data_IF_415344757040
#
_entry.id   IF_415344757040
#
_cell.length_a   1.000
_cell.length_b   1.000
_cell.length_c   1.000
_cell.angle_alpha   90.00
_cell.angle_beta   90.00
_cell.angle_gamma   90.00
#
_symmetry.space_group_name_H-M   'P 1'
#
loop_
_entity.id
_entity.type
_entity.pdbx_description
1 polymer ?
#
# COMPACT_ATOMS: atom_id res chain seq x y z
N UNK A 1 3.51 25.19 0.44
CA UNK A 1 3.58 24.41 -0.93
C UNK A 1 4.07 23.48 -1.00
N UNK A 2 5.68 23.53 -0.09
CA UNK A 2 6.54 22.21 -0.33
C UNK A 2 5.69 21.23 0.58
N UNK A 3 5.45 21.78 1.88
CA UNK A 3 4.63 20.46 3.10
C UNK A 3 3.58 20.07 2.06
N UNK A 4 2.77 20.44 1.78
CA UNK A 4 1.17 20.34 1.24
C UNK A 4 1.89 19.05 -0.45
N UNK A 5 3.29 19.35 -1.06
CA UNK A 5 3.62 18.92 -2.30
C UNK A 5 4.17 17.93 -1.21
N UNK A 6 4.72 17.50 -0.71
CA UNK A 6 5.67 16.45 0.22
C UNK A 6 4.37 15.37 0.88
N UNK A 7 3.43 15.67 1.46
CA UNK A 7 2.14 15.09 1.81
C UNK A 7 1.83 14.71 1.01
N UNK A 8 1.24 14.89 -0.21
CA UNK A 8 0.84 14.42 -1.65
C UNK A 8 1.74 13.28 -2.13
N UNK A 9 3.38 13.71 -2.02
CA UNK A 9 4.43 12.39 -2.70
C UNK A 9 3.87 11.02 -1.66
N UNK A 10 3.85 11.36 -0.38
CA UNK A 10 3.81 10.19 0.93
C UNK A 10 2.23 9.61 0.79
N UNK A 11 1.41 10.34 -0.11
CA UNK A 11 0.45 9.44 -0.25
C UNK A 11 0.31 8.98 -1.60
N UNK A 12 1.20 9.33 -2.92
CA UNK A 12 1.24 8.57 -3.57
C UNK A 12 1.63 7.68 -4.28
N UNK A 13 2.09 6.71 -3.16
CA UNK A 13 2.23 5.65 -2.92
C UNK A 13 0.66 4.62 -2.54
N UNK A 14 0.37 5.03 -1.86
CA UNK A 14 -1.08 4.44 -1.46
C UNK A 14 -2.20 5.07 -2.66
N UNK A 15 -2.29 5.49 -3.18
CA UNK A 15 -3.21 5.93 -4.05
C UNK A 15 -2.40 4.61 -5.68
N UNK A 16 -1.35 4.49 -5.55
CA UNK A 16 -0.47 3.56 -6.74
C UNK A 16 -1.11 2.16 -6.14
N UNK A 17 -1.58 2.03 -5.09
CA UNK A 17 -1.81 0.52 -4.40
C UNK A 17 -3.09 0.76 -4.33
N UNK A 18 -3.72 0.87 -4.38
CA UNK A 18 -5.09 1.85 -4.23
C UNK A 18 -5.78 1.29 -5.90
N UNK A 19 -5.44 2.02 -6.74
CA UNK A 19 -5.44 1.69 -8.49
C UNK A 19 -4.74 0.49 -8.92
N UNK A 20 -4.17 -0.55 -8.05
CA UNK A 20 -3.72 -1.63 -8.32
C UNK A 20 -4.93 -2.50 -8.08
N UNK A 21 -5.82 -2.63 -7.03
CA UNK A 21 -7.16 -3.10 -6.36
C UNK A 21 -7.97 -2.91 -7.51
N UNK A 22 -8.47 -1.49 -7.75
CA UNK A 22 -9.65 -0.67 -7.74
C UNK A 22 -10.08 -0.87 -9.37
N UNK A 23 -8.83 -0.92 -10.08
CA UNK A 23 -9.28 -0.36 -11.52
C UNK A 23 -8.39 -1.39 -12.49
N UNK A 24 -7.07 -1.57 -11.80
CA UNK A 24 -6.63 -3.19 -12.45
C UNK A 24 -7.18 -4.56 -12.23
N UNK A 25 -7.41 -5.09 -11.06
CA UNK A 25 -8.09 -6.09 -10.37
C UNK A 25 -9.80 -6.23 -10.39
N UNK A 26 -10.10 -4.93 -10.41
CA UNK A 26 -11.64 -4.34 -10.47
C UNK A 26 -12.38 -5.30 -9.10
N UNK A 27 -11.82 -5.09 -7.77
CA UNK A 27 -11.90 -5.82 -6.75
C UNK A 27 -11.85 -4.45 -5.46
N UNK A 28 -13.19 -4.50 -5.15
CA UNK A 28 -13.11 -3.57 -3.93
C UNK A 28 -12.30 -3.97 -2.77
N UNK A 29 -11.16 -3.83 -2.30
CA UNK A 29 -10.19 -3.73 -1.72
C UNK A 29 -10.50 -2.97 -0.28
N UNK A 30 -11.12 -3.14 0.71
CA UNK A 30 -11.17 -2.57 2.38
C UNK A 30 -10.57 -3.25 3.24
N UNK A 31 -9.16 -3.75 2.98
CA UNK A 31 -8.17 -3.87 3.69
C UNK A 31 -6.62 -2.76 3.71
N UNK A 32 -7.00 -1.82 2.82
CA UNK A 32 -6.24 -0.65 2.83
C UNK A 32 -6.10 0.20 4.10
N UNK A 33 -7.14 0.48 4.38
CA UNK A 33 -7.16 1.08 6.18
C UNK A 33 -6.48 0.65 7.12
N UNK A 34 -6.55 -0.47 6.22
CA UNK A 34 -5.61 -1.75 8.23
C UNK A 34 -4.28 -2.19 7.65
N UNK A 35 -4.28 -2.16 6.38
CA UNK A 35 -2.72 -2.74 6.23
C UNK A 35 -1.73 -0.87 5.81
N UNK A 36 -2.33 0.30 5.57
CA UNK A 36 -1.95 1.37 5.81
C UNK A 36 -1.25 1.70 7.42
N UNK A 37 -2.18 1.44 8.25
CA UNK A 37 -2.06 1.34 9.63
C UNK A 37 -0.83 0.65 10.21
N UNK A 38 -1.18 -0.44 9.59
CA UNK A 38 -0.09 -1.99 9.84
C UNK A 38 1.50 -1.19 9.31
N UNK A 39 1.45 -1.12 8.43
CA UNK A 39 2.51 -0.55 8.07
C UNK A 39 3.62 0.34 8.73
N UNK A 40 2.55 1.46 9.03
CA UNK A 40 2.75 2.41 10.09
C UNK A 40 3.20 1.82 11.42
N UNK A 41 2.48 1.19 12.12
CA UNK A 41 2.93 0.75 13.37
C UNK A 41 4.27 -0.21 13.16
N UNK A 42 4.50 -0.89 12.35
CA UNK A 42 5.62 -2.08 11.67
C UNK A 42 6.71 -0.99 12.06
N UNK A 43 6.81 -0.09 10.92
CA UNK A 43 7.81 0.87 10.87
C UNK A 43 8.16 1.74 12.14
N UNK A 44 7.20 2.27 12.94
CA UNK A 44 6.89 2.75 14.31
C UNK A 44 7.96 1.99 15.21
N UNK A 45 7.87 0.78 15.20
CA UNK A 45 8.28 0.24 16.40
C UNK A 45 9.60 0.21 15.89
N UNK A 46 10.36 -0.34 14.99
CA UNK A 46 11.47 -0.65 13.86
C UNK A 46 12.70 0.91 14.34
N UNK A 47 11.95 1.76 13.90
CA UNK A 47 12.44 3.23 13.92
C UNK A 47 12.92 3.84 15.56
N UNK A 48 12.08 3.34 16.19
CA UNK A 48 12.25 3.30 17.82
C UNK A 48 13.33 1.98 18.13
N UNK A 49 13.59 1.21 17.51
CA UNK A 49 14.95 0.35 17.62
C UNK A 49 15.74 0.67 16.59
N UNK A 50 16.18 2.09 16.27
CA UNK A 50 17.00 2.44 15.65
C UNK A 50 17.54 1.80 13.93
N UNK A 51 16.58 1.34 13.42
CA UNK A 51 16.39 0.90 12.16
C UNK A 51 15.28 1.34 11.39
N UNK A 52 15.78 2.51 10.90
CA UNK A 52 14.60 3.35 9.84
C UNK A 52 14.52 2.91 8.78
N UNK A 53 14.95 2.21 7.75
CA UNK A 53 15.34 1.38 6.18
C UNK A 53 14.75 -0.35 6.61
N UNK A 54 15.35 -1.11 8.05
CA UNK A 54 14.59 -2.24 8.11
C UNK A 54 13.03 -1.88 8.66
N UNK A 55 12.71 -0.44 9.28
CA UNK A 55 11.39 -0.28 9.67
C UNK A 55 10.17 -0.15 7.90
N UNK A 56 11.16 0.70 6.79
CA UNK A 56 10.08 0.18 5.40
C UNK A 56 10.18 -1.08 5.08
N UNK A 57 11.23 -1.38 5.07
CA UNK A 57 10.80 -2.91 4.35
C UNK A 57 10.03 -3.66 4.93
N UNK A 58 10.40 -3.51 6.37
CA UNK A 58 9.15 -4.70 7.01
C UNK A 58 7.87 -3.92 7.27
N UNK A 59 7.44 -3.00 6.99
CA UNK A 59 6.24 -2.24 6.92
C UNK A 59 5.88 -3.00 5.41
N UNK A 60 6.16 -2.38 4.81
CA UNK A 60 5.86 -3.28 3.10
C UNK A 60 5.93 -4.91 3.26
N UNK A 61 6.41 -5.47 3.90
CA UNK A 61 6.24 -7.05 4.06
C UNK A 61 4.83 -7.53 4.45
N UNK A 62 5.01 -6.59 5.93
CA UNK A 62 3.45 -6.42 6.41
C UNK A 62 2.14 -6.59 6.21
N UNK A 63 2.41 -5.27 5.10
CA UNK A 63 1.01 -4.89 4.28
C UNK A 63 1.18 -6.23 3.18
N UNK A 64 1.91 -6.82 2.70
CA UNK A 64 2.30 -7.79 1.77
C UNK A 64 1.62 -9.06 2.07
N UNK A 65 1.55 -9.38 3.91
CA UNK A 65 1.04 -10.07 4.10
C UNK A 65 -0.67 -10.02 4.75
N UNK A 66 -0.57 -9.20 5.03
CA UNK A 66 -2.46 -8.68 5.36
C UNK A 66 -2.94 -9.01 3.64
N UNK A 67 -2.43 -8.61 2.59
CA UNK A 67 -2.74 -8.98 1.07
C UNK A 67 -3.15 -9.89 1.39
N UNK A 68 -2.24 -11.35 1.68
CA UNK A 68 -2.52 -12.50 1.20
C UNK A 68 -2.85 -13.13 1.88
N UNK A 69 -3.41 -12.82 3.17
CA UNK A 69 -4.54 -13.23 4.35
C UNK A 69 -5.46 -13.03 3.55
N UNK A 70 -5.77 -11.30 3.11
CA UNK A 70 -7.58 -11.15 2.64
C UNK A 70 -7.55 -12.00 0.98
N UNK A 71 -6.33 -12.05 0.06
CA UNK A 71 -6.36 -13.22 -0.98
C UNK A 71 -7.34 -14.25 -0.65
N UNK A 72 -6.10 -14.91 0.11
CA UNK A 72 -6.74 -16.66 1.01
C UNK A 72 -8.00 -16.57 1.46
N UNK A 73 -8.80 -15.39 2.02
CA UNK A 73 -10.03 -14.92 2.63
C UNK A 73 -10.86 -15.41 0.93
N UNK A 74 -10.86 -14.51 0.13
CA UNK A 74 -11.62 -14.67 -1.04
C UNK A 74 -11.40 -15.74 -1.85
N UNK A 75 -10.25 -16.54 -1.83
CA UNK A 75 -10.27 -17.76 -2.55
C UNK A 75 -10.63 -19.03 -2.16
N UNK A 76 -9.78 -19.15 -1.25
CA UNK A 76 -10.39 -19.94 -0.26
C UNK A 76 -11.72 -20.53 0.75
N UNK A 77 -11.98 -19.21 1.41
CA UNK A 77 -12.82 -19.61 2.09
C UNK A 77 -14.23 -18.94 0.95
N UNK A 78 -13.95 -18.46 -0.03
CA UNK A 78 -15.02 -17.86 -0.79
C UNK A 78 -15.91 -16.77 -0.54
N UNK A 79 -15.18 -15.81 0.37
CA UNK A 79 -16.00 -15.20 0.87
C UNK A 79 -16.32 -13.50 -0.04
N UNK A 80 -16.98 -12.96 0.03
CA UNK A 80 -17.34 -11.98 -0.98
C UNK A 80 -15.68 -10.97 -0.44
N UNK A 81 -15.58 -10.26 -1.65
CA UNK A 81 -13.96 -9.39 -1.61
C UNK A 81 -14.29 -7.75 -0.64
N UNK A 82 -15.55 -7.22 -0.67
CA UNK A 82 -15.84 -6.35 0.33
C UNK A 82 -15.39 -7.09 1.87
N UNK A 83 -16.52 -8.39 2.14
CA UNK A 83 -16.68 -8.71 3.83
C UNK A 83 -14.99 -9.18 3.80
N UNK A 84 -14.29 -10.06 3.04
CA UNK A 84 -12.70 -10.05 3.48
C UNK A 84 -11.92 -9.04 3.59
N UNK A 85 -12.23 -8.09 3.49
CA UNK A 85 -11.24 -6.86 3.68
C UNK A 85 -11.89 -5.96 4.85
N UNK A 86 -13.17 -6.34 5.16
CA UNK A 86 -13.61 -5.06 6.51
C UNK A 86 -13.12 -6.63 7.18
N UNK A 87 -13.34 -8.31 7.30
CA UNK A 87 -12.93 -8.73 8.38
C UNK A 87 -11.36 -8.84 8.75
N UNK A 88 -10.46 -8.43 7.68
CA UNK A 88 -9.11 -8.55 7.80
C UNK A 88 -8.22 -7.04 8.11
N UNK A 89 -9.09 -6.27 7.97
CA UNK A 89 -9.26 -4.65 8.61
C UNK A 89 -9.55 -4.75 9.96
N UNK A 90 -10.31 -5.48 10.36
CA UNK A 90 -10.76 -5.40 12.41
C UNK A 90 -10.13 -6.14 12.62
N UNK A 91 -8.99 -7.47 12.07
CA UNK A 91 -8.63 -8.20 12.58
C UNK A 91 -7.07 -7.61 12.87
N UNK A 92 -6.80 -6.77 11.92
CA UNK A 92 -4.95 -5.47 11.92
C UNK A 92 -5.67 -4.69 12.74
N UNK A 93 -6.65 -4.04 13.15
CA UNK A 93 -6.87 -3.40 14.30
C UNK A 93 -6.04 -3.61 15.67
N UNK A 94 -6.33 -4.70 16.00
CA UNK A 94 -5.72 -6.11 17.25
C UNK A 94 -4.17 -5.84 17.11
N UNK A 95 -3.98 -6.27 15.91
CA UNK A 95 -2.97 -6.43 15.78
C UNK A 95 -1.77 -5.06 15.65
N UNK A 96 -2.33 -4.26 15.30
CA UNK A 96 -1.41 -2.92 15.04
C UNK A 96 -1.75 -2.63 16.32
N UNK A 97 -2.81 -2.29 17.11
CA UNK A 97 -2.68 -1.73 18.77
C UNK A 97 -1.60 -2.47 19.44
N UNK A 98 -1.58 -3.81 19.51
CA UNK A 98 -0.61 -5.31 19.41
C UNK A 98 0.90 -4.56 19.47
N UNK A 99 1.09 -4.41 18.26
CA UNK A 99 2.21 -4.31 17.78
C UNK A 99 2.95 -2.90 18.29
N UNK A 100 2.00 -1.71 18.17
CA UNK A 100 2.17 -0.41 18.45
C UNK A 100 2.32 -0.37 19.81
N UNK A 101 1.78 -0.67 20.90
CA UNK A 101 1.97 -0.67 22.36
C UNK A 101 0.88 0.17 22.94
N UNK A 102 0.60 0.57 22.26
CA UNK A 102 -0.62 1.89 22.29
C UNK A 102 -1.04 2.46 21.50
N UNK A 103 -1.85 3.25 21.92
CA UNK A 103 -2.94 4.33 20.72
C UNK A 103 -1.98 5.12 19.64
N UNK A 104 -0.93 5.44 20.38
CA UNK A 104 0.02 6.22 19.61
C UNK A 104 1.10 6.33 20.09
N UNK A 105 2.09 6.14 19.21
CA UNK A 105 3.62 6.18 19.91
C UNK A 105 4.52 7.33 18.82
N UNK A 106 5.60 7.99 20.05
CA UNK A 106 5.80 8.90 19.75
C UNK A 106 7.31 8.75 18.99
N UNK A 107 8.27 9.07 17.80
CA UNK A 107 9.14 8.98 17.42
C UNK A 107 10.47 10.55 17.49
N UNK A 108 10.08 11.31 18.11
CA UNK A 108 10.68 12.54 17.83
C UNK A 108 12.16 12.11 18.21
N UNK A 109 12.70 11.42 19.13
CA UNK A 109 14.16 11.04 19.58
C UNK A 109 14.74 9.81 18.24
N UNK A 110 13.76 9.24 17.44
CA UNK A 110 14.29 8.08 16.75
C UNK A 110 14.96 8.74 15.10
N UNK A 111 16.01 8.04 15.17
CA UNK A 111 16.75 8.07 14.33
C UNK A 111 15.73 7.63 12.75
N UNK A 112 15.61 8.62 11.98
CA UNK A 112 14.51 8.91 10.50
C UNK A 112 15.60 8.76 9.35
N UNK A 113 14.62 7.81 8.56
CA UNK A 113 15.65 7.24 7.20
C UNK A 113 16.29 8.64 6.12
N UNK A 114 15.03 9.80 6.52
CA UNK A 114 15.45 11.12 5.78
C UNK A 114 16.97 12.15 6.42
N UNK A 115 17.64 11.74 7.52
CA UNK A 115 18.24 12.10 7.93
C UNK A 115 19.73 11.65 7.39
N UNK A 116 19.78 10.31 6.65
CA UNK A 116 20.75 9.78 5.79
C UNK A 116 20.26 10.24 4.42
N UNK A 117 19.84 10.41 3.73
CA UNK A 117 19.30 11.09 2.67
C UNK A 117 19.53 12.60 2.37
N UNK A 118 19.90 13.80 3.05
CA UNK A 118 20.25 15.08 3.20
C UNK A 118 18.97 16.21 3.38
N UNK A 119 17.60 15.08 3.88
CA UNK A 119 16.59 16.13 4.26
C UNK A 119 15.51 15.33 3.69
N UNK A 120 14.24 15.93 3.92
CA UNK A 120 13.03 14.86 4.28
C UNK A 120 12.29 15.19 2.93
N UNK A 121 12.12 16.17 1.98
CA UNK A 121 12.26 16.32 0.73
C UNK A 121 12.69 15.69 -0.66
N UNK A 122 14.06 15.75 -0.35
CA UNK A 122 14.70 14.77 -1.35
C UNK A 122 14.74 13.12 -1.41
N UNK A 123 14.83 12.99 -0.10
CA UNK A 123 14.35 11.50 0.55
C UNK A 123 13.34 10.67 0.62
N UNK A 124 11.54 11.49 0.71
CA UNK A 124 10.34 11.37 0.00
C UNK A 124 10.68 11.33 -1.42
N UNK A 125 11.09 12.18 -1.69
CA UNK A 125 11.06 11.70 -3.53
C UNK A 125 11.24 11.04 -4.01
N UNK A 126 12.69 10.68 -4.18
CA UNK A 126 13.31 9.46 -4.47
C UNK A 126 12.88 8.04 -4.04
N UNK A 127 12.18 8.20 -2.68
CA UNK A 127 11.57 6.26 -2.56
C UNK A 127 10.71 6.39 -3.24
N UNK A 128 9.96 7.02 -3.27
CA UNK A 128 8.44 7.40 -4.26
C UNK A 128 8.98 7.21 -5.45
N UNK A 129 9.84 8.26 -6.08
CA UNK A 129 10.16 7.46 -8.02
C UNK A 129 10.50 6.32 -8.05
N UNK A 130 11.32 5.85 -7.45
CA UNK A 130 12.37 4.57 -7.08
C UNK A 130 11.26 3.23 -7.61
N UNK A 131 10.54 3.46 -6.35
CA UNK A 131 9.57 2.81 -6.22
C UNK A 131 8.05 2.85 -7.63
N UNK A 132 7.79 3.87 -7.91
CA UNK A 132 6.58 4.12 -8.73
C UNK A 132 7.43 3.60 -10.14
N UNK A 133 9.11 3.63 -10.25
CA UNK A 133 9.50 3.01 -11.43
C UNK A 133 9.27 1.80 -11.57
N UNK A 134 10.01 1.07 -10.32
CA UNK A 134 9.93 -0.44 -10.06
C UNK A 134 8.21 -1.34 -10.28
N UNK A 135 7.24 -0.23 -9.83
CA UNK A 135 6.21 -0.46 -9.86
C UNK A 135 5.53 -0.50 -11.88
N UNK A 136 5.99 0.16 -12.31
CA UNK A 136 5.67 0.58 -13.87
C UNK A 136 6.59 -0.28 -14.50
N UNK A 137 7.85 -1.13 -13.98
CA UNK A 137 8.55 -1.82 -14.64
C UNK A 137 7.91 -3.14 -14.52
N UNK A 138 7.62 -3.69 -13.19
CA UNK A 138 6.72 -4.99 -13.20
C UNK A 138 5.63 -4.78 -14.06
N UNK A 139 4.45 -3.84 -13.90
CA UNK A 139 3.46 -4.38 -15.24
C UNK A 139 3.65 -4.32 -16.30
N UNK A 140 5.23 -4.41 -16.95
CA UNK A 140 5.59 -4.71 -18.19
C UNK A 140 5.86 -6.15 -18.20
N UNK A 141 6.31 -6.54 -17.20
CA UNK A 141 6.61 -8.03 -17.12
C UNK A 141 5.27 -8.87 -17.50
N UNK A 142 5.59 -10.27 -17.48
CA UNK A 142 4.46 -11.50 -17.69
C UNK A 142 3.56 -11.39 -16.38
N UNK A 143 4.21 -11.36 -15.48
CA UNK A 143 3.48 -11.16 -14.06
C UNK A 143 2.74 -10.35 -14.19
N UNK A 144 2.96 -8.57 -14.20
CA UNK A 144 2.06 -7.89 -14.71
C UNK A 144 1.20 -7.84 -15.71
N UNK A 145 1.63 -8.29 -16.75
CA UNK A 145 0.31 -8.64 -17.56
C UNK A 145 -0.89 -9.84 -17.22
N UNK A 146 -0.25 -10.97 -16.53
CA UNK A 146 -1.53 -11.68 -15.77
C UNK A 146 -2.06 -11.12 -14.76
N UNK A 147 -1.82 -9.80 -14.17
CA UNK A 147 -2.65 -9.43 -13.49
C UNK A 147 -3.58 -8.71 -14.20
N UNK A 148 -3.15 -7.51 -15.15
CA UNK A 148 -4.45 -6.38 -15.71
C UNK A 148 -4.98 -7.95 -16.72
N UNK A 149 -4.39 -8.98 -16.96
CA UNK A 149 -5.17 -10.21 -17.88
C UNK A 149 -6.60 -10.52 -16.99
N UNK A 150 -6.15 -10.66 -15.76
CA UNK A 150 -7.07 -11.34 -14.91
C UNK A 150 -8.09 -10.56 -14.13
N UNK A 151 -7.74 -9.13 -13.61
CA UNK A 151 -8.66 -7.82 -13.59
C UNK A 151 -9.65 -7.61 -15.33
N UNK A 152 -9.17 -7.70 -16.07
CA UNK A 152 -9.99 -7.89 -17.41
C UNK A 152 -11.42 -8.89 -17.41
N UNK A 153 -10.59 -10.07 -17.56
CA UNK A 153 -11.25 -11.37 -17.87
C UNK A 153 -10.88 -12.79 -16.88
N UNK A 154 -11.13 -12.96 -15.79
CA UNK A 154 -11.17 -14.13 -15.15
C UNK A 154 -11.15 -15.50 -15.68
N UNK A 155 -11.89 -15.47 -16.67
CA UNK A 155 -12.83 -17.04 -17.00
C UNK A 155 -11.43 -17.37 -18.61
N UNK A 156 -11.18 -16.19 -19.10
CA UNK A 156 -9.87 -16.24 -20.65
C UNK A 156 -8.62 -16.50 -19.69
N UNK A 157 -8.48 -16.10 -18.18
CA UNK A 157 -7.15 -16.14 -18.45
C UNK A 157 -7.10 -17.83 -17.36
N UNK A 158 -7.86 -18.08 -17.04
CA UNK A 158 -8.23 -19.57 -16.54
C UNK A 158 -7.71 -20.83 -17.37
N UNK A 159 -8.55 -20.37 -18.77
CA UNK A 159 -8.49 -21.11 -19.52
C UNK A 159 -7.29 -21.49 -20.89
N UNK A 160 -6.39 -19.93 -19.88
CA UNK A 160 -5.07 -20.63 -20.72
C UNK A 160 -4.08 -20.75 -19.36
N UNK A 161 -4.29 -22.00 -19.06
CA UNK A 161 -3.57 -22.11 -17.76
C UNK A 161 -3.54 -21.79 -16.77
N UNK A 162 -3.55 -20.44 -16.93
CA UNK A 162 -2.89 -19.34 -15.55
C UNK A 162 -3.22 -19.80 -14.13
N UNK A 163 -2.88 -19.68 -13.25
CA UNK A 163 -3.65 -20.15 -11.70
C UNK A 163 -4.28 -18.50 -11.61
N UNK A 164 -5.37 -18.59 -11.59
CA UNK A 164 -6.21 -17.16 -11.69
C UNK A 164 -5.61 -16.51 -9.85
N UNK A 165 -6.02 -17.44 -8.81
CA UNK A 165 -6.07 -17.36 -7.88
C UNK A 165 -4.64 -17.21 -7.25
N UNK A 166 -2.99 -17.50 -7.74
CA UNK A 166 -2.19 -17.35 -7.05
C UNK A 166 -2.11 -15.67 -7.75
N UNK A 167 -2.08 -15.28 -9.23
CA UNK A 167 -2.31 -13.89 -9.52
C UNK A 167 -2.59 -13.12 -8.70
N UNK A 168 -4.13 -13.02 -8.14
CA UNK A 168 -5.47 -12.56 -7.07
C UNK A 168 -4.04 -12.60 -5.94
N UNK A 169 -3.87 -13.42 -5.28
CA UNK A 169 -2.81 -12.97 -4.14
C UNK A 169 -1.52 -12.20 -4.34
N UNK A 170 -0.76 -12.26 -5.42
CA UNK A 170 0.32 -11.56 -5.26
C UNK A 170 -0.32 -10.00 -6.52
N UNK A 171 -1.59 -9.81 -6.50
CA UNK A 171 -1.77 -8.76 -7.08
C UNK A 171 -2.25 -8.16 -5.57
N UNK A 172 -3.11 -8.31 -4.82
CA UNK A 172 -3.49 -7.86 -3.26
C UNK A 172 -2.34 -7.60 -2.50
N UNK A 173 -1.12 -8.32 -2.50
CA UNK A 173 0.01 -8.77 -1.65
C UNK A 173 0.85 -7.32 -2.27
N UNK A 174 1.15 -7.27 -3.24
CA UNK A 174 1.64 -5.97 -3.82
C UNK A 174 1.30 -4.75 -3.96
N UNK A 175 -0.44 -4.70 -3.58
CA UNK A 175 -1.13 -3.58 -3.58
C UNK A 175 -1.25 -3.00 -2.22
N UNK A 176 -1.29 -3.79 -1.31
CA UNK A 176 -1.00 -3.42 0.22
C UNK A 176 0.08 -3.61 0.97
N UNK A 177 1.59 -4.24 -0.24
CA UNK A 177 2.39 -3.50 0.38
C UNK A 177 2.76 -2.21 0.15
N UNK A 178 2.50 -1.55 -1.02
CA UNK A 178 2.92 -0.13 -1.53
C UNK A 178 2.05 0.91 -0.21
N UNK A 179 0.84 0.44 0.11
CA UNK A 179 -0.25 1.26 0.52
C UNK A 179 0.32 1.16 2.64
N UNK A 180 0.82 0.19 2.69
CA UNK A 180 1.54 -0.09 4.29
C UNK A 180 3.10 0.55 3.95
N UNK A 181 3.66 0.60 2.61
CA UNK A 181 5.14 1.45 3.00
C UNK A 181 4.58 2.97 2.95
N UNK A 182 3.72 3.32 2.23
CA UNK A 182 2.93 5.11 2.41
C UNK A 182 2.93 5.09 3.79
N UNK A 183 2.44 4.75 4.42
CA UNK A 183 1.52 4.42 5.78
C UNK A 183 3.32 4.59 6.75
N UNK A 184 4.49 3.65 6.33
CA UNK A 184 5.67 4.04 6.88
C UNK A 184 6.82 4.60 6.81
N UNK A 185 6.42 5.07 5.21
CA UNK A 185 6.77 6.83 4.93
C UNK A 185 6.15 7.72 5.84
N UNK A 186 5.17 7.58 6.28
CA UNK A 186 4.05 8.98 6.79
C UNK A 186 4.52 9.04 8.25
N UNK A 187 4.61 7.80 8.86
CA UNK A 187 5.02 7.53 10.29
C UNK A 187 6.28 8.43 10.58
N UNK A 188 7.15 8.12 9.91
CA UNK A 188 8.52 8.23 10.21
C UNK A 188 9.00 9.77 9.40
N UNK A 189 7.90 10.26 8.44
CA UNK A 189 7.85 12.14 8.26
C UNK A 189 7.44 12.87 9.42
N UNK A 190 6.24 12.03 9.78
CA UNK A 190 5.15 12.94 10.99
C UNK A 190 6.08 12.80 12.34
N UNK A 191 6.96 11.88 11.97
CA UNK A 191 7.57 11.65 13.92
C UNK A 191 6.61 10.98 14.46
N UNK A 192 5.49 10.43 15.05
CA UNK A 192 4.39 9.28 15.46
C UNK A 192 3.68 8.59 14.70
N UNK A 193 3.30 7.33 15.18
CA UNK A 193 2.29 6.48 14.77
C UNK A 193 1.09 6.30 15.65
N UNK A 194 0.02 6.35 14.68
CA UNK A 194 -1.26 6.62 15.01
C UNK A 194 -1.78 5.35 14.47
N UNK A 195 -2.72 4.42 15.84
CA UNK A 195 -3.42 3.24 15.38
C UNK A 195 -4.91 3.69 14.46
N UNK A 196 -5.14 4.91 14.54
CA UNK A 196 -6.48 5.67 13.82
C UNK A 196 -5.72 6.85 12.24
N UNK A 197 -4.30 6.50 12.43
CA UNK A 197 -4.43 6.80 11.17
C UNK A 197 -4.75 6.61 9.28
N UNK A 198 -5.04 4.91 9.65
CA UNK A 198 -5.89 4.65 8.39
C UNK A 198 -7.09 4.82 8.35
N UNK A 199 -7.58 5.23 9.16
CA UNK A 199 -9.13 5.95 9.17
C UNK A 199 -9.39 6.21 7.71
N UNK A 200 -10.46 6.06 6.87
CA UNK A 200 -10.64 6.80 5.49
C UNK A 200 -9.74 6.88 4.35
N UNK A 201 -8.47 6.05 4.24
CA UNK A 201 -7.54 6.40 3.79
C UNK A 201 -7.61 5.53 2.35
N UNK A 202 -8.70 4.46 2.31
CA UNK A 202 -8.98 4.22 1.06
C UNK A 202 -9.75 5.54 0.17
N UNK A 203 -10.68 6.55 0.75
CA UNK A 203 -11.27 7.45 0.24
C UNK A 203 -10.14 8.44 -0.62
N UNK A 204 -9.26 8.85 0.02
CA UNK A 204 -8.54 9.32 -0.36
C UNK A 204 -7.53 8.57 -1.45
N UNK A 205 -7.08 7.73 -1.26
CA UNK A 205 -6.77 6.66 -2.40
C UNK A 205 -7.29 6.73 -3.92
N UNK A 206 -9.15 6.41 -3.42
CA UNK A 206 -9.95 6.20 -4.52
C UNK A 206 -10.02 8.02 -5.32
N UNK A 207 -10.13 9.17 -4.31
CA UNK A 207 -10.27 10.12 -4.96
C UNK A 207 -8.90 10.37 -5.71
N UNK A 208 -7.93 10.21 -5.19
CA UNK A 208 -6.53 10.51 -5.83
C UNK A 208 -6.31 9.93 -7.53
N UNK A 209 -6.91 8.51 -7.38
CA UNK A 209 -7.00 7.67 -8.47
C UNK A 209 -8.03 8.24 -9.59
N UNK A 210 -9.34 8.92 -9.65
CA UNK A 210 -10.30 9.38 -9.98
C UNK A 210 -9.88 9.95 -10.43
N UNK A 211 -9.15 11.61 -9.74
CA UNK A 211 -8.82 12.68 -10.32
C UNK A 211 -7.58 12.56 -11.00
N UNK A 212 -6.88 11.94 -10.64
CA UNK A 212 -5.78 11.59 -11.40
C UNK A 212 -6.02 10.78 -13.34
N UNK A 213 -7.31 9.99 -12.97
CA UNK A 213 -7.51 9.66 -14.41
C UNK A 213 -7.97 10.51 -15.10
N UNK A 214 -9.28 11.30 -14.60
CA UNK A 214 -9.79 12.92 -15.18
C UNK A 214 -8.79 13.81 -15.94
N UNK A 215 -7.56 14.02 -15.42
CA UNK A 215 -6.58 15.33 -15.51
C UNK A 215 -5.60 14.08 -16.64
N UNK A 216 -4.90 13.10 -16.48
CA UNK A 216 -4.15 12.51 -17.60
C UNK A 216 -4.83 12.08 -18.47
N UNK A 217 -6.09 11.96 -18.19
CA UNK A 217 -6.70 10.32 -19.68
C UNK A 217 -6.25 9.31 -19.95
N UNK A 218 -7.07 8.53 -20.55
CA UNK A 218 -6.40 7.21 -20.50
C UNK A 218 -4.67 6.72 -21.17
N UNK A 219 -4.36 7.86 -21.33
CA UNK A 219 -2.75 7.58 -21.90
C UNK A 219 -1.57 6.94 -21.21
N UNK A 220 -1.52 6.54 -20.01
CA UNK A 220 -0.74 6.44 -18.68
C UNK A 220 -1.22 6.07 -18.03
N UNK A 221 -0.89 4.53 -17.78
CA UNK A 221 -1.24 4.11 -15.90
C UNK A 221 -0.61 4.35 -15.20
N UNK A 222 0.34 5.36 -15.19
CA UNK A 222 1.41 5.93 -13.67
C UNK A 222 1.16 7.08 -13.81
N UNK A 223 1.72 8.09 -15.01
CA UNK A 223 1.51 9.34 -14.96
C UNK A 223 0.44 10.14 -14.60
N UNK A 224 -0.64 9.51 -14.41
CA UNK A 224 -1.85 9.83 -14.08
C UNK A 224 -2.25 9.53 -12.45
N UNK A 225 -1.41 8.80 -12.06
CA UNK A 225 -1.60 8.68 -10.86
C UNK A 225 -0.97 9.36 -9.36
N UNK A 226 0.93 9.58 -10.08
CA UNK A 226 1.30 10.33 -9.30
C UNK A 226 1.70 12.13 -9.64
#
# INVERSE_FOLDING_TARGET
>A
FLDSALLGLEYALLAVGVYITFRILNLPDLTVDGSFTFGMAVSTVLCAAAHPFAGLLAGALAGAAAGVVTGFLQTHCKIHPILAGILTMSGLYTVNITVLGGPNVSLLDAPKFFEVLGGKAPAVGLVTAVIVVLVTLFFQTVGGLCIRAAGSNEDMVRASSINTTAVRWAALALANALVALSGAILAQCQGFGDVGAGSGMIIIGLASVIIGEVICGRRGIVIGIV
#
